data_IF_135362375661
#
_entry.id   IF_135362375661
#
_cell.length_a   1.000
_cell.length_b   1.000
_cell.length_c   1.000
_cell.angle_alpha   90.00
_cell.angle_beta   90.00
_cell.angle_gamma   90.00
#
_symmetry.space_group_name_H-M   'P 1'
#
loop_
_entity.id
_entity.type
_entity.pdbx_description
1 polymer ?
#
# COMPACT_ATOMS: atom_id res chain seq x y z
N UNK A 1 8.42 -8.44 -15.74
CA UNK A 1 8.49 -9.34 -14.69
C UNK A 1 7.37 -8.86 -13.39
N UNK A 2 7.53 -7.76 -12.95
CA UNK A 2 7.13 -7.51 -11.84
C UNK A 2 5.31 -6.70 -12.27
N UNK A 3 5.07 -6.49 -13.22
CA UNK A 3 3.68 -6.46 -13.59
C UNK A 3 2.78 -7.43 -13.15
N UNK A 4 3.19 -9.00 -13.24
CA UNK A 4 2.54 -10.36 -13.02
C UNK A 4 2.83 -10.65 -11.54
N UNK A 5 3.15 -9.74 -10.51
CA UNK A 5 3.51 -10.22 -9.11
C UNK A 5 1.61 -10.25 -8.91
N UNK A 6 1.66 -10.91 -8.07
CA UNK A 6 0.53 -11.36 -7.13
C UNK A 6 0.76 -10.82 -5.53
N UNK A 7 -0.60 -10.44 -5.63
CA UNK A 7 -0.44 -9.45 -4.20
C UNK A 7 -1.80 -10.04 -3.17
N UNK A 8 -2.15 -10.18 -2.15
CA UNK A 8 -3.65 -9.99 -1.73
C UNK A 8 -4.08 -8.76 -1.31
N UNK A 9 -5.69 -8.70 -1.80
CA UNK A 9 -6.58 -7.20 -1.47
C UNK A 9 -7.42 -8.05 -0.43
N UNK A 10 -7.51 -7.11 0.57
CA UNK A 10 -8.83 -7.74 1.71
C UNK A 10 -9.72 -6.57 1.77
N UNK A 11 -10.66 -6.74 2.01
CA UNK A 11 -12.07 -5.92 1.74
C UNK A 11 -11.99 -4.75 2.74
N UNK A 12 -11.88 -4.66 3.87
CA UNK A 12 -11.46 -3.63 4.60
C UNK A 12 -10.53 -3.91 5.61
N UNK A 13 -10.37 -3.10 6.82
CA UNK A 13 -9.35 -2.99 7.68
C UNK A 13 -9.43 -3.94 8.84
N UNK A 14 -10.47 -4.22 9.14
CA UNK A 14 -10.99 -4.98 10.54
C UNK A 14 -11.33 -6.46 9.80
N UNK A 15 -11.69 -6.80 8.33
CA UNK A 15 -12.07 -8.46 8.02
C UNK A 15 -10.88 -8.98 8.05
N UNK A 16 -9.94 -9.08 9.07
CA UNK A 16 -8.43 -9.97 8.76
C UNK A 16 -8.46 -11.47 8.49
N UNK A 17 -10.04 -11.79 8.84
CA UNK A 17 -10.02 -13.51 8.32
C UNK A 17 -11.03 -13.85 7.26
N UNK A 18 -11.23 -12.48 6.69
CA UNK A 18 -12.41 -12.82 5.47
C UNK A 18 -10.87 -13.26 4.23
N UNK A 19 -11.07 -14.35 3.25
CA UNK A 19 -10.80 -15.02 2.24
C UNK A 19 -10.17 -13.58 1.35
N UNK A 20 -9.29 -13.47 1.67
CA UNK A 20 -8.36 -12.18 0.64
C UNK A 20 -8.42 -12.20 -1.06
N UNK A 21 -8.65 -11.65 -1.87
CA UNK A 21 -8.64 -11.65 -3.13
C UNK A 21 -7.51 -11.51 -3.56
N UNK A 22 -6.74 -12.24 -4.52
CA UNK A 22 -5.54 -12.68 -5.04
C UNK A 22 -5.31 -11.97 -6.50
N UNK A 23 -4.71 -10.63 -6.59
CA UNK A 23 -4.84 -10.09 -7.76
C UNK A 23 -3.08 -9.93 -8.19
N UNK A 24 -3.05 -9.56 -9.67
CA UNK A 24 -2.20 -9.12 -9.89
C UNK A 24 -1.82 -7.62 -9.86
N UNK A 25 -0.50 -7.07 -9.21
CA UNK A 25 -0.20 -5.82 -9.14
C UNK A 25 -0.37 -5.09 -10.37
N UNK A 26 -0.46 -4.99 -11.51
CA UNK A 26 -0.77 -4.27 -12.00
C UNK A 26 -2.71 -3.97 -11.94
N UNK A 27 -3.50 -5.04 -12.02
CA UNK A 27 -4.54 -4.75 -12.11
C UNK A 27 -5.06 -3.88 -10.62
N UNK A 28 -4.54 -4.15 -9.79
CA UNK A 28 -4.60 -3.39 -8.50
C UNK A 28 -4.22 -2.00 -8.63
N UNK A 29 -3.10 -1.65 -9.17
CA UNK A 29 -2.18 -0.28 -10.05
C UNK A 29 -3.00 0.34 -10.93
N UNK A 30 -3.60 -0.38 -12.12
CA UNK A 30 -4.99 0.10 -12.95
C UNK A 30 -6.72 0.33 -12.08
N UNK A 31 -6.43 0.26 -11.17
CA UNK A 31 -7.39 0.05 -9.97
C UNK A 31 -7.78 2.11 -9.40
N UNK A 32 -6.22 1.77 -9.01
CA UNK A 32 -5.89 3.22 -8.15
C UNK A 32 -6.02 4.50 -8.76
N UNK A 33 -5.07 4.15 -10.20
CA UNK A 33 -5.28 5.11 -11.44
C UNK A 33 -6.83 5.15 -11.90
N UNK A 34 -7.83 4.67 -11.69
CA UNK A 34 -9.06 4.75 -12.02
C UNK A 34 -9.74 5.52 -11.10
N UNK A 35 -9.17 5.56 -9.75
CA UNK A 35 -10.09 5.81 -8.76
C UNK A 35 -11.09 5.15 -8.48
N UNK A 36 -11.19 3.70 -7.99
CA UNK A 36 -12.29 2.96 -8.25
C UNK A 36 -13.07 2.84 -6.45
N UNK A 37 -12.11 3.53 -5.52
CA UNK A 37 -12.66 4.00 -4.17
C UNK A 37 -12.40 5.75 -4.19
N UNK A 38 -12.54 6.50 -5.34
CA UNK A 38 -12.90 7.79 -5.17
C UNK A 38 -14.01 8.59 -4.27
N UNK A 39 -14.87 7.88 -4.74
CA UNK A 39 -16.63 8.02 -4.04
C UNK A 39 -16.00 7.97 -2.85
N UNK A 40 -15.76 6.94 -2.33
CA UNK A 40 -15.55 7.08 -0.27
C UNK A 40 -14.12 8.00 -0.13
N UNK A 41 -13.30 8.38 -0.93
CA UNK A 41 -12.33 9.27 -0.54
C UNK A 41 -12.60 10.63 -0.65
N UNK A 42 -13.48 10.86 -1.75
CA UNK A 42 -14.41 12.16 -1.43
C UNK A 42 -14.95 12.44 -0.26
N UNK A 43 -16.08 11.44 -0.09
CA UNK A 43 -16.77 11.89 1.45
C UNK A 43 -16.36 11.72 2.67
N UNK A 44 -14.89 10.89 2.72
CA UNK A 44 -13.91 10.84 3.88
C UNK A 44 -13.31 12.15 4.20
N UNK A 45 -13.30 12.72 2.95
CA UNK A 45 -12.67 14.69 3.09
C UNK A 45 -13.62 15.50 3.42
N UNK A 46 -15.18 15.19 3.54
CA UNK A 46 -16.21 16.22 4.07
C UNK A 46 -16.04 15.43 5.94
N UNK A 47 -15.63 14.65 6.65
CA UNK A 47 -16.15 14.26 7.94
C UNK A 47 -14.57 14.45 8.58
N UNK A 48 -14.58 14.35 10.16
CA UNK A 48 -13.96 14.39 10.62
C UNK A 48 -13.99 13.06 11.82
N UNK A 49 -12.92 12.98 12.58
CA UNK A 49 -13.04 12.33 13.91
C UNK A 49 -13.22 10.66 13.63
N UNK A 50 -14.34 10.38 14.19
CA UNK A 50 -14.57 9.27 14.36
C UNK A 50 -15.30 8.77 12.75
N UNK A 51 -16.46 9.47 12.22
CA UNK A 51 -17.03 9.20 11.29
C UNK A 51 -15.99 9.09 9.84
N UNK A 52 -14.71 9.81 10.29
CA UNK A 52 -13.80 9.66 8.86
C UNK A 52 -12.99 8.87 8.87
N UNK A 53 -12.56 8.28 10.20
CA UNK A 53 -12.08 7.06 10.59
C UNK A 53 -12.84 5.62 9.90
N UNK A 54 -14.07 5.48 10.49
CA UNK A 54 -14.93 4.24 9.90
C UNK A 54 -14.91 4.28 8.49
N UNK A 55 -15.11 5.37 8.06
CA UNK A 55 -15.06 5.90 6.40
C UNK A 55 -13.74 4.68 5.74
N UNK A 56 -12.47 5.85 6.48
CA UNK A 56 -11.66 5.12 5.93
C UNK A 56 -11.43 3.56 6.22
N UNK A 57 -12.02 2.81 7.14
CA UNK A 57 -11.65 1.52 7.48
C UNK A 57 -12.15 0.69 6.71
N UNK A 58 -13.35 0.85 5.52
CA UNK A 58 -14.00 0.26 4.54
C UNK A 58 -13.62 0.01 3.56
N UNK A 59 -12.37 0.84 2.84
CA UNK A 59 -11.28 1.06 2.05
C UNK A 59 -10.80 -0.34 1.63
N UNK A 60 -10.60 -0.90 0.72
CA UNK A 60 -9.55 -2.14 0.45
C UNK A 60 -8.08 -1.81 0.53
N UNK A 61 -8.07 -2.80 1.69
CA UNK A 61 -6.76 -3.20 1.76
C UNK A 61 -5.73 -3.81 1.23
N UNK A 62 -4.59 -3.58 0.64
CA UNK A 62 -3.78 -3.78 -0.45
C UNK A 62 -2.34 -4.44 0.55
N UNK A 63 -2.21 -5.18 0.38
CA UNK A 63 -0.90 -6.23 0.89
C UNK A 63 -0.25 -6.11 -0.01
N UNK A 64 0.72 -5.23 -0.68
CA UNK A 64 2.02 -5.30 -1.83
C UNK A 64 2.86 -6.54 -1.31
N UNK A 65 3.07 -6.89 -0.11
CA UNK A 65 4.14 -7.59 0.05
C UNK A 65 4.00 -9.32 -0.20
N UNK A 66 2.64 -9.72 -1.15
CA UNK A 66 2.46 -11.25 -1.20
C UNK A 66 1.28 -11.23 -1.18
N UNK A 67 1.34 -13.43 -1.22
CA UNK A 67 -0.48 -13.34 -1.08
C UNK A 67 -0.24 -13.95 0.31
N UNK A 68 -1.45 -13.88 1.16
CA UNK A 68 -1.81 -14.28 2.26
C UNK A 68 -2.95 -14.92 2.58
N UNK A 69 -2.62 -15.88 3.36
CA UNK A 69 -4.61 -16.40 4.13
C UNK A 69 -5.49 -15.62 4.79
N UNK A 70 -4.54 -14.96 5.24
CA UNK A 70 -4.98 -13.84 6.42
C UNK A 70 -4.22 -12.88 6.57
N UNK A 71 -4.79 -11.47 7.48
CA UNK A 71 -4.07 -10.64 7.37
C UNK A 71 -2.99 -10.21 8.66
N UNK A 72 -1.72 -11.02 8.48
CA UNK A 72 -0.98 -11.46 10.08
C UNK A 72 0.05 -12.09 9.25
N UNK A 73 1.62 -12.11 9.87
CA UNK A 73 2.77 -12.44 9.67
C UNK A 73 2.66 -14.11 9.06
N UNK A 74 1.92 -14.41 9.81
CA UNK A 74 1.96 -16.11 9.81
C UNK A 74 0.93 -16.61 8.71
N UNK A 75 0.51 -15.57 8.16
CA UNK A 75 -0.78 -15.91 6.96
C UNK A 75 0.23 -15.69 5.46
N UNK A 76 1.66 -15.38 5.62
CA UNK A 76 2.06 -15.33 4.04
C UNK A 76 2.34 -16.75 3.83
N UNK A 77 1.91 -16.96 2.32
CA UNK A 77 2.19 -17.71 1.74
C UNK A 77 2.71 -17.94 0.71
N UNK A 78 3.20 -16.54 0.15
CA UNK A 78 3.85 -16.40 -1.17
C UNK A 78 4.48 -14.29 -1.01
N UNK A 79 5.97 -14.27 -0.77
CA UNK A 79 6.43 -13.56 -0.99
C UNK A 79 6.40 -12.38 -2.33
N UNK A 80 6.39 -10.94 -2.63
CA UNK A 80 5.99 -10.46 -3.78
C UNK A 80 7.05 -10.26 -4.47
N UNK A 81 8.04 -9.98 -3.44
CA UNK A 81 9.20 -9.17 -3.27
C UNK A 81 9.22 -7.81 -3.55
N UNK A 82 8.13 -6.99 -3.11
CA UNK A 82 7.39 -5.78 -2.53
C UNK A 82 7.59 -5.03 -1.23
N UNK A 83 7.46 -4.02 -1.18
CA UNK A 83 6.73 -3.08 -0.04
C UNK A 83 6.65 -2.08 -0.58
N UNK A 84 5.26 -1.64 1.01
CA UNK A 84 4.72 -0.49 0.76
C UNK A 84 5.30 0.63 1.92
N UNK A 85 6.13 2.13 1.19
CA UNK A 85 6.59 2.85 2.29
C UNK A 85 5.08 3.74 2.41
N UNK A 86 4.99 4.72 3.21
CA UNK A 86 3.76 5.69 3.90
C UNK A 86 4.15 6.55 4.24
N UNK A 87 4.23 7.72 3.38
CA UNK A 87 4.27 9.20 3.98
C UNK A 87 3.29 9.45 4.49
N UNK A 88 3.20 9.79 5.52
CA UNK A 88 1.66 10.84 5.63
C UNK A 88 2.41 12.21 6.64
N UNK A 89 1.40 12.89 6.46
CA UNK A 89 0.83 14.13 6.94
C UNK A 89 2.50 14.87 6.09
N UNK A 90 2.97 15.00 5.20
CA UNK A 90 3.67 16.09 3.88
C UNK A 90 3.08 17.06 4.05
N UNK A 91 4.14 18.08 4.95
CA UNK A 91 3.56 19.92 4.38
C UNK A 91 3.22 19.69 3.01
N UNK A 92 2.29 20.65 2.64
CA UNK A 92 1.72 20.98 1.04
C UNK A 92 2.56 21.51 0.43
N UNK A 93 3.48 22.57 0.75
CA UNK A 93 4.59 23.19 0.23
C UNK A 93 5.73 22.02 -0.45
N UNK A 94 5.81 20.99 0.60
CA UNK A 94 6.72 19.90 0.20
C UNK A 94 6.28 18.52 -1.01
N UNK A 95 4.90 18.74 -1.03
CA UNK A 95 4.26 17.69 -1.68
C UNK A 95 4.67 17.36 -3.04
N UNK A 96 5.39 18.08 -4.14
CA UNK A 96 5.63 18.51 -5.14
C UNK A 96 7.14 17.73 -4.99
N UNK A 97 7.79 18.47 -4.21
CA UNK A 97 9.65 17.82 -4.35
C UNK A 97 9.41 16.54 -4.07
N UNK A 98 8.71 16.21 -2.68
CA UNK A 98 9.18 14.92 -2.05
C UNK A 98 8.39 13.87 -3.32
N UNK A 99 7.00 13.93 -3.96
CA UNK A 99 6.73 13.44 -5.53
C UNK A 99 7.91 12.92 -6.25
N UNK A 100 8.35 14.36 -6.79
CA UNK A 100 9.64 14.57 -7.59
C UNK A 100 10.55 13.32 -7.47
N UNK A 101 10.99 13.54 -6.12
CA UNK A 101 12.13 12.58 -5.38
C UNK A 101 11.77 11.19 -5.25
N UNK A 102 10.65 11.06 -5.17
CA UNK A 102 10.16 9.14 -5.04
C UNK A 102 10.06 9.02 -6.81
N UNK A 103 9.79 9.62 -7.46
CA UNK A 103 9.83 9.03 -8.77
C UNK A 103 11.23 8.93 -9.63
N UNK A 104 12.00 9.98 -9.36
CA UNK A 104 13.65 9.64 -9.56
C UNK A 104 14.42 8.38 -8.79
N UNK A 105 13.87 7.65 -7.62
CA UNK A 105 14.18 6.54 -6.86
C UNK A 105 14.20 5.23 -7.96
N UNK A 106 15.15 4.42 -8.53
CA UNK A 106 14.97 3.46 -9.48
C UNK A 106 14.55 2.45 -8.28
N UNK A 107 14.92 2.06 -7.44
CA UNK A 107 13.48 0.80 -6.44
C UNK A 107 12.39 1.33 -6.71
N UNK A 108 11.92 2.70 -6.34
CA UNK A 108 10.44 2.62 -7.05
C UNK A 108 9.72 2.38 -7.88
N UNK A 109 9.14 0.92 -7.50
CA UNK A 109 8.20 0.49 -8.99
C UNK A 109 6.70 1.80 -9.46
N UNK A 110 6.34 2.32 -8.06
CA UNK A 110 4.63 3.11 -8.12
C UNK A 110 4.93 3.75 -7.29
N UNK A 111 4.05 5.03 -7.60
CA UNK A 111 3.83 6.61 -6.33
C UNK A 111 2.88 6.92 -6.70
N UNK A 112 2.17 6.54 -5.22
CA UNK A 112 0.14 7.50 -5.50
C UNK A 112 -0.03 8.16 -4.35
N UNK A 113 -0.90 9.23 -4.47
CA UNK A 113 -1.43 9.88 -3.36
C UNK A 113 -2.48 8.97 -2.11
N UNK A 114 -1.99 9.51 -1.01
CA UNK A 114 -2.59 8.10 0.40
C UNK A 114 -4.02 8.73 0.56
N UNK A 115 -4.91 7.67 1.06
CA UNK A 115 -6.35 7.71 0.88
C UNK A 115 -6.74 9.66 1.58
N UNK A 116 -6.03 9.97 2.62
CA UNK A 116 -5.80 11.28 3.26
C UNK A 116 -5.64 12.27 2.58
N UNK A 117 -5.03 12.22 1.47
CA UNK A 117 -4.65 13.42 0.86
C UNK A 117 -3.49 14.31 1.04
N UNK A 118 -2.66 13.97 1.99
CA UNK A 118 -1.19 14.95 2.62
C UNK A 118 -0.55 13.52 3.16
N UNK A 119 -0.20 13.23 1.95
CA UNK A 119 0.91 12.22 1.76
C UNK A 119 0.77 11.30 0.86
N UNK A 120 1.67 10.48 0.57
CA UNK A 120 2.04 9.33 -0.83
C UNK A 120 2.42 7.82 -0.12
N UNK A 121 2.05 7.10 -1.19
CA UNK A 121 2.42 5.66 -0.78
C UNK A 121 3.18 5.47 -1.71
N UNK A 122 4.83 4.86 -1.75
CA UNK A 122 5.52 4.08 -3.17
C UNK A 122 5.25 2.85 -2.64
N UNK A 123 5.39 2.31 -3.26
CA UNK A 123 5.82 0.91 -3.71
C UNK A 123 7.23 0.77 -4.14
N UNK A 124 8.50 -0.37 -3.39
CA UNK A 124 9.76 -0.38 -3.77
C UNK A 124 9.82 -1.97 -3.82
N UNK A 125 10.83 -2.02 -4.81
CA UNK A 125 11.10 -3.57 -4.95
C UNK A 125 11.94 -4.12 -4.25
N UNK A 126 11.92 -5.44 -3.20
CA UNK A 126 12.91 -5.54 -2.61
C UNK A 126 13.13 -7.58 -2.89
N UNK A 127 14.16 -7.68 -2.20
CA UNK A 127 14.51 -9.19 -2.62
C UNK A 127 13.53 -10.02 -1.61
N UNK A 128 13.24 -11.31 -2.21
CA UNK A 128 11.91 -11.69 -1.43
C UNK A 128 12.60 -12.43 -0.18
N UNK A 129 12.23 -12.25 0.76
CA UNK A 129 12.26 -12.44 2.50
C UNK A 129 11.64 -13.54 2.94
N UNK A 130 11.79 -13.88 3.43
CA UNK A 130 11.02 -15.27 4.16
C UNK A 130 10.87 -14.41 5.77
N UNK A 131 9.58 -15.16 6.28
CA UNK A 131 9.43 -14.13 7.44
C UNK A 131 10.48 -14.68 8.52
N UNK A 132 11.68 -14.98 8.47
CA UNK A 132 12.95 -15.06 9.08
C UNK A 132 13.38 -13.86 9.97
N UNK A 133 14.43 -13.55 10.46
CA UNK A 133 15.20 -12.09 11.54
C UNK A 133 15.25 -11.18 10.32
N UNK A 134 14.96 -10.06 10.15
CA UNK A 134 15.26 -9.09 9.48
C UNK A 134 16.72 -8.98 8.78
N UNK A 135 16.90 -9.20 7.05
CA UNK A 135 18.44 -9.63 7.28
C UNK A 135 19.13 -8.12 7.46
N UNK A 136 20.43 -8.42 8.08
CA UNK A 136 21.32 -7.10 8.60
C UNK A 136 21.26 -6.28 7.81
N UNK A 137 21.22 -6.55 5.94
CA UNK A 137 21.29 -5.26 5.31
C UNK A 137 20.15 -3.95 5.36
N UNK A 138 19.24 -3.88 6.42
CA UNK A 138 18.39 -3.35 6.68
C UNK A 138 18.70 -2.59 7.94
N UNK A 139 19.62 -2.62 8.21
CA UNK A 139 19.98 -2.02 9.81
C UNK A 139 20.68 -0.56 8.93
N UNK A 140 21.38 -0.91 8.44
CA UNK A 140 22.32 0.57 7.69
C UNK A 140 21.50 1.39 7.24
N UNK A 141 19.90 1.13 7.49
CA UNK A 141 19.22 2.34 6.80
C UNK A 141 18.01 2.77 7.25
N UNK A 142 18.49 2.82 8.49
CA UNK A 142 17.40 3.17 10.21
C UNK A 142 18.43 4.06 10.87
#
# INVERSE_FOLDING_TARGET
MIKNTKISIFKSLFKSSDVPYDVQLDQSLKRIKEGKSKHIIDKMMTLEGDARSKLKNQLPCIIFGGVFTQRKKSGLKEHSGLMVLDFDKIPNDKMDMMFDQLKQNKHIVSVFMSPSRNGFKAIVSIPKCNAGPIPIFLSNFL
#
